data_IF_197331356483
#
_entry.id   IF_197331356483
#
_cell.length_a   1.000
_cell.length_b   1.000
_cell.length_c   1.000
_cell.angle_alpha   90.00
_cell.angle_beta   90.00
_cell.angle_gamma   90.00
#
_symmetry.space_group_name_H-M   'P 1'
#
loop_
_entity.id
_entity.type
_entity.pdbx_description
1 polymer ?
#
# COMPACT_ATOMS: atom_id res chain seq x y z
N UNK A 1 17.20 4.23 14.44
CA UNK A 1 15.95 5.45 14.09
C UNK A 1 14.59 5.09 12.83
N UNK A 2 13.56 4.91 13.41
CA UNK A 2 12.57 4.48 12.56
C UNK A 2 12.64 5.03 10.59
N UNK A 3 12.41 3.93 10.14
CA UNK A 3 12.36 4.31 7.96
C UNK A 3 11.34 5.02 7.99
N UNK A 4 10.09 4.73 8.88
CA UNK A 4 9.09 5.75 8.32
C UNK A 4 8.53 5.53 9.27
N UNK A 5 7.82 7.49 9.74
CA UNK A 5 7.38 7.77 11.40
C UNK A 5 6.34 8.66 11.18
N UNK A 6 5.26 8.74 11.57
CA UNK A 6 4.22 9.72 11.65
C UNK A 6 3.76 9.66 13.13
N UNK A 7 4.11 11.28 13.00
CA UNK A 7 3.79 11.94 14.63
C UNK A 7 2.56 12.52 14.36
N UNK A 8 1.49 12.29 15.20
CA UNK A 8 0.29 12.68 15.46
C UNK A 8 -0.88 12.98 14.57
N UNK A 9 -0.61 12.76 13.09
CA UNK A 9 -1.21 12.66 12.16
C UNK A 9 -2.66 12.48 11.82
N UNK A 10 -3.37 13.70 11.64
CA UNK A 10 -4.46 13.82 11.89
C UNK A 10 -5.21 14.00 10.15
N UNK A 11 -6.65 13.97 9.68
CA UNK A 11 -7.14 14.22 8.46
C UNK A 11 -8.11 14.37 8.78
N UNK A 12 -8.99 15.50 8.39
CA UNK A 12 -10.19 16.21 8.48
C UNK A 12 -11.01 16.12 7.10
N UNK A 13 -11.69 15.45 6.95
CA UNK A 13 -12.79 16.35 5.18
C UNK A 13 -13.46 17.18 5.86
N UNK A 14 -13.72 18.36 4.94
CA UNK A 14 -14.52 19.88 5.48
C UNK A 14 -16.08 19.25 5.44
N UNK A 15 -17.15 19.97 5.88
CA UNK A 15 -18.34 19.65 5.66
C UNK A 15 -18.36 20.23 4.11
N UNK A 16 -19.04 19.01 3.40
CA UNK A 16 -19.50 19.81 2.08
C UNK A 16 -20.97 19.88 2.36
N UNK A 17 -21.28 21.30 1.55
CA UNK A 17 -22.61 21.68 0.86
C UNK A 17 -22.82 21.57 -0.14
N UNK A 18 -24.16 20.53 -0.35
CA UNK A 18 -24.93 20.44 -1.19
C UNK A 18 -25.72 21.40 -2.09
N UNK A 19 -24.91 21.50 -3.32
CA UNK A 19 -25.81 22.44 -4.02
C UNK A 19 -27.41 22.92 -3.95
N UNK A 20 -28.01 21.56 -3.59
CA UNK A 20 -29.73 21.58 -3.11
C UNK A 20 -30.12 21.47 -1.65
N UNK A 21 -29.26 21.03 -0.99
CA UNK A 21 -29.71 20.59 0.78
C UNK A 21 -29.31 21.67 1.46
N UNK A 22 -30.22 22.39 2.56
CA UNK A 22 -29.88 23.58 3.58
C UNK A 22 -28.81 22.99 4.45
N UNK A 23 -29.09 21.87 4.29
CA UNK A 23 -27.93 21.20 5.97
C UNK A 23 -26.60 21.12 5.36
N UNK A 24 -25.74 21.32 6.20
CA UNK A 24 -24.10 21.48 5.96
C UNK A 24 -23.88 19.91 6.76
N UNK A 25 -23.21 18.81 5.99
CA UNK A 25 -23.11 17.99 6.70
C UNK A 25 -21.67 17.93 7.79
N UNK A 26 -21.58 17.59 8.67
CA UNK A 26 -20.59 17.59 9.59
C UNK A 26 -19.35 17.12 9.10
N UNK A 27 -18.39 17.55 9.44
CA UNK A 27 -16.71 17.22 9.20
C UNK A 27 -16.59 16.00 9.70
N UNK A 28 -16.00 15.47 8.68
CA UNK A 28 -15.63 13.75 8.76
C UNK A 28 -14.02 13.78 9.21
N UNK A 29 -13.65 13.39 11.02
CA UNK A 29 -12.51 13.08 10.65
C UNK A 29 -12.44 11.01 10.55
N UNK A 30 -11.37 11.08 9.45
CA UNK A 30 -11.17 10.70 9.00
C UNK A 30 -9.55 9.50 9.22
N UNK A 31 -9.07 10.06 10.15
CA UNK A 31 -7.74 9.81 10.34
C UNK A 31 -7.55 10.60 11.53
N UNK A 32 -7.16 10.59 13.30
CA UNK A 32 -7.57 10.95 14.24
C UNK A 32 -5.88 10.55 15.20
N UNK A 33 -5.45 11.87 15.02
CA UNK A 33 -4.03 11.69 16.03
C UNK A 33 -2.95 10.07 15.69
N UNK A 34 -2.99 10.06 14.85
CA UNK A 34 -2.35 8.45 14.52
C UNK A 34 -1.02 8.79 14.75
N UNK A 35 -0.07 8.07 16.00
CA UNK A 35 1.18 7.73 15.67
C UNK A 35 1.52 6.35 15.22
N UNK A 36 2.42 6.11 14.79
CA UNK A 36 3.30 5.17 14.60
C UNK A 36 4.41 5.19 13.57
N UNK A 37 5.82 3.93 13.67
CA UNK A 37 6.61 3.80 13.37
C UNK A 37 6.70 2.38 12.53
N UNK A 38 7.48 2.63 11.40
CA UNK A 38 7.87 0.95 10.60
C UNK A 38 9.55 1.38 10.57
N UNK A 39 9.82 0.44 10.84
CA UNK A 39 11.44 0.07 10.84
C UNK A 39 12.14 -0.58 9.18
N UNK A 40 13.67 -0.59 8.79
CA UNK A 40 13.25 -0.37 7.56
C UNK A 40 13.81 -2.04 7.55
N UNK A 41 13.00 -2.43 6.11
CA UNK A 41 12.59 -3.71 5.51
C UNK A 41 11.80 -4.50 6.06
N UNK A 42 10.73 -3.58 7.59
CA UNK A 42 9.81 -4.24 8.16
C UNK A 42 8.54 -4.11 7.28
N UNK A 43 7.52 -5.98 7.67
CA UNK A 43 6.13 -5.48 6.67
C UNK A 43 5.62 -5.14 7.87
N UNK A 44 4.72 -4.10 8.12
CA UNK A 44 3.87 -3.54 8.80
C UNK A 44 2.19 -4.02 8.84
N UNK A 45 1.56 -4.67 9.06
CA UNK A 45 0.45 -4.78 8.57
C UNK A 45 -0.74 -3.68 9.05
N UNK A 46 -1.30 -3.53 8.41
CA UNK A 46 -2.84 -2.10 8.52
C UNK A 46 -3.99 -2.79 9.08
N UNK A 47 -4.92 -3.07 9.62
CA UNK A 47 -6.04 -4.05 9.69
C UNK A 47 -7.11 -3.52 10.47
N UNK A 48 -8.45 -2.92 9.98
CA UNK A 48 -9.84 -2.70 10.70
C UNK A 48 -10.96 -2.79 9.53
N UNK A 49 -12.20 -2.46 9.97
CA UNK A 49 -13.02 -2.84 9.21
C UNK A 49 -13.22 -1.77 7.93
N UNK A 50 -13.58 -1.75 7.00
CA UNK A 50 -13.90 -0.88 6.19
C UNK A 50 -14.43 1.03 6.55
N UNK A 51 -13.99 1.73 6.17
CA UNK A 51 -14.20 3.31 6.24
C UNK A 51 -13.33 3.33 7.51
N UNK A 52 -12.81 2.75 8.37
CA UNK A 52 -11.83 3.19 9.49
C UNK A 52 -11.02 4.02 9.43
N UNK A 53 -10.28 4.60 8.17
CA UNK A 53 -9.61 5.48 7.77
C UNK A 53 -8.18 4.18 7.15
N UNK A 54 -8.32 3.55 7.03
CA UNK A 54 -6.72 2.83 6.29
C UNK A 54 -6.46 3.58 4.98
N UNK A 55 -7.22 3.57 4.03
CA UNK A 55 -6.80 4.49 2.96
C UNK A 55 -6.61 5.64 2.93
N UNK A 56 -6.89 6.25 3.87
CA UNK A 56 -7.16 7.69 4.03
C UNK A 56 -5.66 7.85 4.38
N UNK A 57 -5.47 7.33 5.62
CA UNK A 57 -3.60 7.30 5.82
C UNK A 57 -2.92 6.82 5.12
N UNK A 58 -2.93 5.41 4.22
CA UNK A 58 -2.14 5.39 3.07
C UNK A 58 -1.99 6.52 2.42
N UNK A 59 -3.09 6.69 1.67
CA UNK A 59 -2.62 8.63 1.07
C UNK A 59 -1.72 9.29 1.33
N UNK A 60 -1.87 9.86 2.95
CA UNK A 60 -1.56 10.83 3.37
C UNK A 60 -0.06 10.38 3.66
N UNK A 61 0.15 9.17 3.89
CA UNK A 61 1.77 8.30 3.80
C UNK A 61 2.54 8.48 2.29
N UNK A 62 1.61 8.80 1.49
CA UNK A 62 2.16 8.73 0.43
C UNK A 62 1.58 10.36 -0.37
N UNK A 63 1.62 11.02 0.38
CA UNK A 63 1.94 12.51 0.25
C UNK A 63 0.27 12.55 -1.14
N UNK A 64 -0.23 11.67 -1.39
CA UNK A 64 -1.68 12.09 -2.20
C UNK A 64 -2.70 12.74 -1.65
N UNK A 65 -3.08 12.89 0.02
CA UNK A 65 -3.44 13.57 1.00
C UNK A 65 -2.83 14.34 1.61
N UNK A 66 -2.48 15.70 1.75
CA UNK A 66 -2.24 15.88 2.92
C UNK A 66 -3.05 16.07 4.23
N UNK A 67 -2.36 15.63 5.30
CA UNK A 67 -2.72 15.53 6.58
C UNK A 67 -3.47 17.48 6.61
N UNK A 68 -4.39 17.19 7.82
CA UNK A 68 -4.98 18.66 8.60
C UNK A 68 -3.99 19.28 9.96
N UNK A 69 -3.45 17.89 10.20
CA UNK A 69 -2.23 18.17 11.42
C UNK A 69 -1.00 17.04 11.29
N UNK A 70 0.12 16.92 12.00
CA UNK A 70 1.16 16.27 12.21
C UNK A 70 1.80 16.33 10.92
N UNK A 71 2.90 15.45 11.28
CA UNK A 71 3.95 15.33 10.44
C UNK A 71 3.93 13.60 10.21
N UNK A 72 4.90 13.53 8.78
CA UNK A 72 5.68 12.21 8.44
C UNK A 72 7.13 12.62 7.76
N UNK A 73 8.05 11.74 8.72
CA UNK A 73 8.98 11.45 8.49
C UNK A 73 9.71 10.42 7.53
N UNK A 74 10.18 9.99 6.69
CA UNK A 74 11.05 8.68 6.02
C UNK A 74 12.29 8.83 6.17
N UNK A 75 13.09 8.13 6.53
CA UNK A 75 14.41 7.81 7.22
C UNK A 75 14.77 9.45 7.61
N UNK A 76 14.12 10.20 8.55
CA UNK A 76 14.08 11.66 9.39
C UNK A 76 13.96 12.68 8.51
N UNK A 77 14.11 12.37 7.15
CA UNK A 77 13.14 13.51 6.51
C UNK A 77 11.81 14.27 6.62
N UNK A 78 11.59 15.39 6.89
CA UNK A 78 10.01 15.74 7.11
C UNK A 78 9.65 15.76 5.85
N UNK A 79 8.42 14.42 5.65
CA UNK A 79 8.09 14.58 3.95
C UNK A 79 6.66 16.22 3.86
N UNK A 80 6.18 16.11 4.72
CA UNK A 80 4.96 17.09 5.12
C UNK A 80 5.56 18.52 4.72
N UNK A 81 6.80 19.19 5.48
CA UNK A 81 7.78 19.66 5.06
C UNK A 81 7.81 20.43 3.50
N UNK A 82 7.55 19.23 2.35
CA UNK A 82 8.25 19.42 1.40
C UNK A 82 7.23 19.98 0.37
N UNK A 83 7.77 20.79 -0.62
CA UNK A 83 7.02 21.72 -2.04
C UNK A 83 6.79 20.87 -2.57
N UNK A 84 5.28 21.16 -3.45
CA UNK A 84 4.94 19.88 -4.45
C UNK A 84 6.29 19.35 -5.62
N UNK A 85 7.25 20.22 -5.76
CA UNK A 85 8.14 19.88 -6.75
C UNK A 85 9.13 18.81 -6.32
N UNK A 86 9.51 19.06 -4.50
CA UNK A 86 10.33 18.23 -4.12
C UNK A 86 9.75 16.78 -4.24
N UNK A 87 8.47 16.48 -3.66
CA UNK A 87 7.52 15.59 -3.21
C UNK A 87 7.38 14.61 -5.03
N UNK A 88 7.34 15.21 -5.81
CA UNK A 88 7.43 14.83 -7.08
C UNK A 88 8.58 14.08 -7.44
N UNK A 89 9.87 14.57 -6.85
CA UNK A 89 11.18 13.89 -7.36
C UNK A 89 11.41 12.68 -6.29
N UNK A 90 11.24 12.83 -5.11
CA UNK A 90 11.02 11.39 -3.96
C UNK A 90 9.46 10.59 -4.61
N UNK A 91 8.75 10.63 -4.91
CA UNK A 91 7.61 9.96 -5.99
C UNK A 91 8.29 8.13 -6.09
N UNK A 92 9.32 8.44 -6.69
CA UNK A 92 10.04 6.98 -6.96
C UNK A 92 10.36 6.37 -5.37
N UNK A 93 10.89 7.30 -4.31
CA UNK A 93 11.03 6.11 -3.77
C UNK A 93 9.47 5.77 -2.31
N UNK A 94 8.93 6.37 -2.73
CA UNK A 94 7.21 5.72 -2.16
C UNK A 94 6.39 4.74 -3.19
N UNK A 95 6.06 3.90 -2.85
CA UNK A 95 5.10 3.10 -4.73
C UNK A 95 3.37 2.47 -3.63
N UNK A 96 2.60 2.32 -4.73
CA UNK A 96 1.88 1.77 -3.77
C UNK A 96 0.80 0.71 -5.36
N UNK A 97 0.51 -0.42 -4.01
CA UNK A 97 -0.21 -1.37 -4.90
C UNK A 97 -1.78 -0.74 -4.91
N UNK A 98 -2.54 -0.97 -5.50
CA UNK A 98 -3.95 -0.43 -5.31
C UNK A 98 -4.63 -1.77 -4.84
N UNK A 99 -5.72 -1.61 -4.70
CA UNK A 99 -6.56 -2.58 -4.53
C UNK A 99 -7.65 -3.09 -5.44
N UNK A 100 -7.60 -2.54 -6.79
CA UNK A 100 -8.12 -2.86 -8.22
C UNK A 100 -7.26 -2.84 -9.21
N UNK A 101 -6.66 -3.61 -9.83
CA UNK A 101 -5.42 -3.80 -10.54
C UNK A 101 -6.03 -3.05 -11.92
N UNK A 102 -7.11 -3.32 -12.11
CA UNK A 102 -8.11 -2.65 -12.97
C UNK A 102 -8.44 -0.90 -13.47
N UNK A 103 -8.39 -0.56 -12.35
CA UNK A 103 -8.24 0.43 -12.21
C UNK A 103 -7.06 1.34 -12.29
N UNK A 104 -5.94 0.90 -11.98
CA UNK A 104 -4.44 0.94 -11.69
C UNK A 104 -3.77 0.75 -12.99
N UNK A 105 -4.12 -0.12 -13.86
CA UNK A 105 -3.82 -0.38 -14.89
C UNK A 105 -4.35 0.26 -16.43
N UNK A 106 -3.85 1.34 -17.04
CA UNK A 106 -4.26 2.46 -18.43
C UNK A 106 -4.43 1.05 -19.20
N UNK A 107 -5.89 0.77 -19.80
CA UNK A 107 -6.46 -0.21 -20.83
C UNK A 107 -5.57 -0.20 -22.15
N UNK A 108 -5.33 0.82 -22.45
CA UNK A 108 -4.50 1.25 -24.18
C UNK A 108 -3.38 0.76 -23.91
N UNK A 109 -2.10 0.63 -22.72
CA UNK A 109 -1.22 0.72 -22.74
C UNK A 109 -0.75 -0.95 -22.64
N UNK A 110 0.10 -1.43 -23.29
CA UNK A 110 1.27 -3.29 -23.49
C UNK A 110 1.61 -3.05 -21.91
N UNK A 111 2.06 -4.04 -21.54
CA UNK A 111 2.76 -4.54 -20.10
C UNK A 111 4.21 -3.41 -20.07
N UNK A 112 4.50 -4.12 -21.55
CA UNK A 112 6.13 -3.41 -21.50
C UNK A 112 6.06 -1.74 -21.47
N UNK A 113 4.75 -1.09 -22.13
CA UNK A 113 4.43 0.31 -22.05
C UNK A 113 4.52 0.81 -20.74
N UNK A 114 3.49 0.21 -19.97
CA UNK A 114 3.31 0.34 -18.36
C UNK A 114 4.85 0.61 -17.41
N UNK A 115 5.00 -0.44 -17.94
CA UNK A 115 6.32 -0.91 -17.13
C UNK A 115 7.50 0.06 -17.38
N UNK A 116 7.75 0.13 -18.83
CA UNK A 116 9.07 1.11 -19.30
C UNK A 116 8.54 3.07 -18.64
N UNK A 117 7.28 3.12 -18.27
CA UNK A 117 6.97 4.30 -18.17
C UNK A 117 7.30 4.39 -16.58
N UNK A 118 7.05 3.28 -15.42
CA UNK A 118 7.33 3.38 -14.37
C UNK A 118 8.97 3.60 -14.27
N UNK A 119 10.08 2.02 -14.73
CA UNK A 119 11.24 2.53 -14.65
C UNK A 119 11.83 3.51 -15.35
N UNK A 120 11.18 4.60 -16.16
CA UNK A 120 11.48 5.66 -16.68
C UNK A 120 11.41 6.99 -15.69
N UNK A 121 10.66 6.69 -14.70
CA UNK A 121 10.09 7.99 -13.49
C UNK A 121 11.52 7.93 -12.72
N UNK A 122 13.09 7.11 -12.40
CA UNK A 122 13.91 7.31 -11.74
C UNK A 122 14.96 8.04 -12.35
N UNK A 123 15.11 7.07 -14.17
CA UNK A 123 16.23 7.24 -14.72
C UNK A 123 16.14 7.14 -16.06
N UNK A 124 16.52 7.84 -16.83
CA UNK A 124 16.59 7.84 -18.37
C UNK A 124 17.38 6.34 -18.68
N UNK A 125 17.05 5.71 -19.64
CA UNK A 125 17.36 4.32 -19.95
C UNK A 125 17.58 4.40 -21.38
N UNK A 126 18.17 3.50 -22.00
CA UNK A 126 18.09 2.99 -23.23
C UNK A 126 17.24 2.24 -23.96
N UNK A 127 16.66 2.17 -25.02
CA UNK A 127 15.36 0.97 -25.71
C UNK A 127 16.30 -0.49 -24.68
N UNK A 128 17.57 -1.09 -25.60
CA UNK A 128 17.80 -1.93 -24.66
C UNK A 128 17.72 -2.46 -23.88
N UNK A 129 18.21 -1.07 -22.78
CA UNK A 129 18.32 -1.68 -21.17
C UNK A 129 16.90 -1.75 -20.80
N UNK A 130 15.68 -0.60 -21.15
CA UNK A 130 14.61 -1.07 -20.90
C UNK A 130 13.69 -2.21 -21.14
N UNK A 131 14.24 -3.15 -22.19
CA UNK A 131 13.72 -4.06 -22.37
C UNK A 131 14.26 -5.47 -21.96
N UNK A 132 14.98 -5.26 -21.09
CA UNK A 132 15.71 -6.14 -20.70
C UNK A 132 15.46 -5.84 -18.94
N UNK A 133 15.34 -4.38 -18.63
CA UNK A 133 15.10 -4.48 -17.34
C UNK A 133 13.58 -4.83 -17.05
N UNK A 134 12.70 -4.66 -18.02
CA UNK A 134 11.26 -5.08 -18.16
C UNK A 134 10.77 -6.35 -17.71
N UNK A 135 11.77 -7.24 -19.14
CA UNK A 135 12.18 -8.77 -18.49
C UNK A 135 12.23 -9.38 -17.59
N UNK A 136 13.26 -8.39 -16.95
CA UNK A 136 13.62 -8.91 -15.38
C UNK A 136 12.83 -8.71 -14.69
N UNK A 137 11.54 -7.48 -14.30
CA UNK A 137 10.93 -7.38 -14.21
C UNK A 137 9.48 -8.18 -13.70
N UNK A 138 9.49 -8.83 -15.10
CA UNK A 138 8.32 -9.58 -15.14
C UNK A 138 8.49 -11.10 -14.55
N UNK A 139 10.26 -11.30 -14.89
CA UNK A 139 10.25 -12.95 -14.25
C UNK A 139 10.42 -12.69 -12.66
N UNK A 140 10.68 -11.70 -12.33
CA UNK A 140 10.72 -11.21 -10.78
C UNK A 140 9.48 -11.35 -9.62
N UNK A 141 8.28 -10.88 -11.03
CA UNK A 141 6.89 -11.30 -10.73
C UNK A 141 6.01 -12.71 -10.70
N UNK A 142 7.20 -13.49 -11.97
CA UNK A 142 6.71 -14.77 -12.05
C UNK A 142 5.73 -14.29 -13.31
N UNK A 143 5.73 -13.80 -14.04
CA UNK A 143 5.31 -13.45 -15.39
C UNK A 143 6.78 -14.05 -16.87
N UNK A 144 6.02 -14.54 -17.38
CA UNK A 144 7.09 -14.91 -18.89
C UNK A 144 6.99 -13.21 -19.50
N UNK A 145 8.78 -13.10 -19.83
CA UNK A 145 8.57 -11.69 -20.93
C UNK A 145 8.03 -12.21 -21.97
N UNK A 146 7.58 -13.09 -22.37
CA UNK A 146 6.92 -12.89 -23.98
C UNK A 146 5.32 -12.35 -23.44
N UNK A 147 5.07 -12.19 -22.35
CA UNK A 147 3.94 -11.62 -22.37
C UNK A 147 3.67 -9.73 -22.52
N UNK A 148 5.37 -9.33 -22.40
CA UNK A 148 5.41 -7.84 -22.27
C UNK A 148 4.11 -6.99 -23.63
N UNK A 149 3.88 -7.90 -24.35
CA UNK A 149 3.10 -6.83 -25.83
C UNK A 149 2.04 -7.03 -25.67
N UNK A 150 0.85 -7.99 -24.49
CA UNK A 150 -0.03 -8.10 -24.16
C UNK A 150 -0.68 -7.05 -23.31
N UNK A 151 -1.56 -6.85 -23.56
CA UNK A 151 -2.59 -5.49 -23.09
C UNK A 151 -3.35 -6.13 -21.72
N UNK A 152 -3.42 -5.39 -20.75
CA UNK A 152 -4.09 -5.38 -19.34
C UNK A 152 -5.34 -6.63 -19.33
N UNK A 153 -6.27 -6.15 -20.34
CA UNK A 153 -7.67 -6.99 -20.57
C UNK A 153 -7.34 -8.62 -21.17
N UNK A 154 -6.36 -8.85 -21.62
CA UNK A 154 -5.62 -10.08 -22.04
C UNK A 154 -5.12 -11.29 -20.84
N UNK A 155 -4.84 -10.45 -19.54
CA UNK A 155 -4.48 -11.49 -18.14
C UNK A 155 -5.62 -11.74 -17.16
N UNK A 156 -5.18 -12.61 -16.50
CA UNK A 156 -6.38 -12.99 -15.43
C UNK A 156 -6.49 -11.80 -14.22
N UNK A 157 -7.04 -12.09 -13.37
CA UNK A 157 -7.00 -10.85 -12.40
C UNK A 157 -5.47 -11.03 -11.93
N UNK A 158 -5.16 -12.48 -10.90
CA UNK A 158 -3.97 -13.07 -10.57
C UNK A 158 -2.39 -12.21 -11.73
N UNK A 159 -2.26 -12.13 -12.60
CA UNK A 159 -1.83 -11.81 -13.76
C UNK A 159 -1.06 -10.24 -13.32
N UNK A 160 -2.84 -9.93 -13.63
CA UNK A 160 -2.78 -8.19 -13.74
C UNK A 160 -2.00 -7.55 -12.20
N UNK A 161 -2.34 -8.06 -11.23
CA UNK A 161 -1.73 -8.33 -9.76
C UNK A 161 -0.17 -8.14 -9.97
N UNK A 162 0.50 -9.09 -10.39
CA UNK A 162 1.44 -9.29 -10.61
C UNK A 162 1.83 -8.31 -11.57
N UNK A 163 1.27 -7.38 -12.93
CA UNK A 163 1.73 -6.53 -13.41
C UNK A 163 1.69 -5.19 -12.45
N UNK A 164 1.08 -4.90 -11.62
CA UNK A 164 0.85 -4.06 -11.08
C UNK A 164 1.67 -4.13 -9.72
N UNK A 165 2.10 -4.99 -9.04
CA UNK A 165 3.73 -5.54 -8.07
C UNK A 165 4.56 -4.72 -8.82
N UNK A 166 4.83 -5.45 -10.29
CA UNK A 166 5.91 -4.95 -11.04
C UNK A 166 5.98 -3.97 -11.28
N UNK A 167 4.94 -2.69 -11.99
CA UNK A 167 4.75 -1.67 -11.70
C UNK A 167 5.08 -0.58 -11.05
N UNK A 168 4.66 -1.02 -9.46
CA UNK A 168 5.61 -0.49 -8.41
C UNK A 168 6.70 -0.37 -8.40
N UNK A 169 7.06 -1.68 -7.93
CA UNK A 169 8.66 -2.19 -7.87
C UNK A 169 9.71 -1.49 -9.34
N UNK A 170 9.13 -1.03 -9.96
CA UNK A 170 10.19 -0.73 -11.27
C UNK A 170 11.03 0.83 -11.04
N UNK A 171 10.43 1.54 -10.15
CA UNK A 171 11.23 2.69 -9.69
C UNK A 171 12.10 2.53 -8.57
N UNK A 172 12.62 0.98 -8.12
CA UNK A 172 13.35 0.69 -7.19
C UNK A 172 12.33 1.41 -5.98
N UNK A 173 11.76 1.28 -5.12
CA UNK A 173 10.83 2.17 -3.87
C UNK A 173 11.87 1.80 -2.78
N UNK A 174 11.85 2.20 -1.75
CA UNK A 174 12.24 2.16 -0.66
C UNK A 174 11.12 2.00 0.66
N UNK A 175 10.04 2.40 -0.02
CA UNK A 175 8.49 2.03 0.66
C UNK A 175 7.54 1.19 0.06
N UNK A 176 7.23 0.13 -0.15
CA UNK A 176 6.06 0.13 -0.63
C UNK A 176 4.53 0.11 -0.06
N UNK A 177 3.84 0.59 -0.06
CA UNK A 177 2.01 0.67 0.42
C UNK A 177 0.76 -0.28 -0.18
N UNK A 178 0.87 -1.55 0.00
CA UNK A 178 -0.13 -2.38 -0.70
C UNK A 178 -1.08 -2.28 -0.39
N UNK A 179 -2.27 -1.63 -0.45
CA UNK A 179 -3.77 -1.42 -0.42
C UNK A 179 -4.82 -2.13 -0.76
N UNK A 180 -5.47 -3.22 0.06
CA UNK A 180 -5.70 -4.58 -0.24
C UNK A 180 -5.76 -5.13 -1.42
N UNK A 181 -4.30 -5.84 -1.72
CA UNK A 181 -3.69 -6.12 -2.59
C UNK A 181 -4.66 -7.46 -3.09
N UNK A 182 -5.28 -8.41 -2.55
CA UNK A 182 -5.70 -9.57 -2.45
C UNK A 182 -7.03 -9.86 -2.89
N UNK A 183 -8.04 -8.53 -2.35
CA UNK A 183 -9.18 -8.88 -1.92
C UNK A 183 -9.76 -9.11 -3.17
N UNK A 184 -9.91 -8.70 -4.10
CA UNK A 184 -10.36 -9.18 -5.26
C UNK A 184 -10.05 -10.26 -6.00
N UNK A 185 -9.21 -11.63 -5.28
CA UNK A 185 -8.43 -12.93 -5.70
C UNK A 185 -9.15 -13.80 -5.12
N UNK A 186 -9.49 -14.88 -5.79
CA UNK A 186 -9.65 -16.53 -5.46
C UNK A 186 -8.67 -16.69 -4.29
N UNK A 187 -9.29 -17.46 -3.44
CA UNK A 187 -8.45 -17.43 -2.27
C UNK A 187 -7.01 -18.47 -2.72
N UNK A 188 -6.65 -19.65 -3.47
CA UNK A 188 -5.72 -19.91 -4.09
C UNK A 188 -4.79 -19.17 -5.07
N UNK A 189 -5.53 -17.59 -5.63
CA UNK A 189 -4.14 -16.67 -6.33
C UNK A 189 -4.06 -15.97 -5.07
N UNK A 190 -4.79 -15.59 -3.78
CA UNK A 190 -4.30 -14.62 -2.85
C UNK A 190 -2.87 -15.24 -2.05
N UNK A 191 -2.81 -16.53 -1.65
CA UNK A 191 -1.56 -17.17 -1.05
C UNK A 191 -0.60 -17.09 -1.93
N UNK A 192 -0.74 -17.43 -3.34
CA UNK A 192 0.00 -17.40 -4.17
C UNK A 192 1.07 -15.56 -4.60
N UNK A 193 0.05 -14.74 -4.30
CA UNK A 193 0.36 -12.92 -4.54
C UNK A 193 0.95 -12.68 -3.05
N UNK A 194 0.50 -12.99 -1.72
CA UNK A 194 1.07 -12.77 -0.45
C UNK A 194 2.35 -13.50 -0.35
N UNK A 195 2.87 -15.01 -1.10
CA UNK A 195 4.06 -15.41 -0.64
C UNK A 195 4.84 -14.67 -1.95
N UNK A 196 4.49 -14.11 -3.10
CA UNK A 196 5.10 -13.45 -3.98
C UNK A 196 5.55 -12.17 -3.26
N UNK A 197 4.68 -11.21 -2.39
CA UNK A 197 4.93 -10.01 -1.45
C UNK A 197 5.76 -10.35 -0.77
N UNK A 198 5.97 -11.60 0.60
CA UNK A 198 6.97 -11.77 1.31
C UNK A 198 8.49 -12.13 0.50
N UNK A 199 8.75 -12.84 -0.46
CA UNK A 199 9.45 -13.17 -1.22
C UNK A 199 10.29 -11.69 -1.69
N UNK A 200 9.34 -10.77 -2.06
CA UNK A 200 10.09 -9.98 -3.21
C UNK A 200 10.42 -8.71 -1.90
N UNK A 201 9.51 -8.64 -0.79
CA UNK A 201 10.04 -7.32 0.61
C UNK A 201 10.92 -8.29 1.17
N UNK A 202 11.66 -9.57 0.92
CA UNK A 202 13.51 -10.35 1.70
C UNK A 202 13.94 -9.84 1.10
N UNK A 203 14.02 -9.89 -0.54
CA UNK A 203 15.17 -10.04 -1.55
C UNK A 203 15.10 -9.16 -1.97
N UNK A 204 14.53 -7.92 -1.60
CA UNK A 204 14.91 -6.46 -1.73
C UNK A 204 15.08 -5.69 -0.90
N UNK A 205 15.22 -6.04 0.53
CA UNK A 205 14.93 -5.32 1.61
C UNK A 205 14.36 -4.19 1.62
N UNK A 206 12.95 -4.83 0.88
CA UNK A 206 11.58 -3.66 1.06
C UNK A 206 11.01 -3.42 2.28
N UNK A 207 10.77 -2.24 3.01
CA UNK A 207 9.88 -1.99 3.93
C UNK A 207 8.47 -1.85 3.29
N UNK A 208 7.49 -2.22 3.64
CA UNK A 208 5.99 -2.70 3.19
C UNK A 208 4.96 -2.44 4.63
N UNK A 209 3.51 -1.29 3.90
CA UNK A 209 2.93 -0.94 4.80
C UNK A 209 1.65 -2.38 3.89
N UNK A 210 1.34 -3.28 4.44
CA UNK A 210 0.59 -4.01 4.03
C UNK A 210 -1.23 -3.96 4.62
N UNK A 211 -2.25 -3.82 3.92
CA UNK A 211 -3.27 -2.97 4.20
C UNK A 211 -4.09 -3.93 3.84
N UNK A 212 -5.16 -4.82 5.21
CA UNK A 212 -6.34 -5.81 4.60
C UNK A 212 -7.44 -5.65 5.57
N UNK A 213 -8.40 -5.99 5.36
CA UNK A 213 -9.51 -5.71 6.38
C UNK A 213 -9.46 -7.12 7.24
N UNK A 214 -8.63 -8.54 6.83
CA UNK A 214 -8.66 -9.56 6.98
C UNK A 214 -7.78 -9.90 7.84
N UNK A 215 -7.68 -10.24 9.23
CA UNK A 215 -6.27 -10.25 10.44
C UNK A 215 -5.62 -11.45 10.09
N UNK A 216 -6.37 -12.50 9.89
CA UNK A 216 -5.48 -13.38 9.06
C UNK A 216 -4.50 -13.53 8.33
N UNK A 217 -5.24 -12.60 7.28
CA UNK A 217 -4.14 -12.60 6.00
C UNK A 217 -2.65 -11.50 6.32
N UNK A 218 -3.20 -10.45 7.14
CA UNK A 218 -2.37 -9.81 7.65
C UNK A 218 -1.37 -10.16 8.65
N UNK A 219 -1.80 -11.30 9.80
CA UNK A 219 -0.83 -12.20 10.60
C UNK A 219 0.36 -12.79 9.73
N UNK A 220 -0.24 -13.25 8.32
CA UNK A 220 0.10 -14.50 7.42
C UNK A 220 1.16 -13.46 7.17
N UNK A 221 1.31 -12.49 6.86
CA UNK A 221 2.72 -11.61 6.19
C UNK A 221 3.45 -10.76 6.74
N UNK A 222 3.06 -9.97 7.97
CA UNK A 222 3.10 -8.90 8.89
C UNK A 222 4.38 -9.24 9.78
N UNK A 223 5.31 -8.30 10.34
CA UNK A 223 6.15 -8.44 11.34
C UNK A 223 5.62 -8.02 12.53
N UNK A 224 4.54 -6.89 12.26
CA UNK A 224 4.31 -5.94 13.05
C UNK A 224 2.89 -5.72 12.72
N UNK A 225 1.58 -6.01 13.90
CA UNK A 225 0.29 -5.28 13.33
C UNK A 225 -0.01 -3.86 13.85
N UNK A 226 -0.53 -3.03 12.87
CA UNK A 226 -1.39 -1.78 13.93
C UNK A 226 -3.26 -2.04 13.85
N UNK A 227 -3.94 -2.40 14.47
CA UNK A 227 -5.21 -2.26 14.57
C UNK A 227 -5.63 -0.72 14.76
N UNK A 228 -6.47 -0.64 13.15
CA UNK A 228 -7.14 0.85 13.16
C UNK A 228 -8.93 0.61 13.24
N UNK A 229 -9.18 1.40 14.22
CA UNK A 229 -10.75 1.90 14.27
C UNK A 229 -11.03 3.63 14.45
N UNK A 230 -11.95 3.67 13.89
CA UNK A 230 -12.27 5.10 13.51
C UNK A 230 -11.31 6.00 13.67
N UNK A 231 -10.41 6.09 12.84
CA UNK A 231 -9.52 6.69 12.75
C UNK A 231 -8.29 6.98 13.38
N UNK A 232 -8.77 6.17 15.01
CA UNK A 232 -7.34 5.85 15.65
C UNK A 232 -6.73 4.08 15.28
N UNK A 233 -5.14 4.36 15.71
CA UNK A 233 -4.92 2.81 16.34
C UNK A 233 -5.06 2.77 17.21
N UNK A 234 -5.93 1.18 17.96
CA UNK A 234 -6.35 0.81 19.08
C UNK A 234 -5.24 0.00 19.59
N UNK A 235 -4.96 -0.60 19.14
CA UNK A 235 -3.55 -1.93 19.22
C UNK A 235 -2.44 -1.75 18.42
N UNK A 236 -1.47 -1.58 18.42
CA UNK A 236 0.06 -2.02 17.94
C UNK A 236 1.14 -2.75 18.35
N UNK A 237 1.82 -4.24 18.04
CA UNK A 237 2.88 -4.46 18.46
C UNK A 237 3.00 -5.83 17.34
N UNK A 238 4.04 -6.85 17.86
CA UNK A 238 4.35 -7.75 17.35
C UNK A 238 3.02 -8.71 16.92
N UNK A 239 2.93 -9.05 15.13
CA UNK A 239 1.69 -9.76 14.41
C UNK A 239 1.33 -11.02 15.64
N UNK A 240 2.23 -12.10 15.72
CA UNK A 240 2.12 -13.35 17.00
C UNK A 240 1.18 -12.67 17.87
N UNK A 241 2.13 -11.47 18.46
CA UNK A 241 0.82 -11.36 19.80
C UNK A 241 -0.15 -10.26 19.96
N UNK A 242 -0.02 -9.75 18.81
CA UNK A 242 -1.81 -9.07 18.88
C UNK A 242 -2.51 -9.92 17.87
N UNK A 243 -2.23 -11.02 16.88
CA UNK A 243 -2.98 -12.66 16.90
C UNK A 243 -3.12 -13.37 17.98
N UNK A 244 -2.44 -14.02 18.74
CA UNK A 244 -2.70 -14.62 19.76
C UNK A 244 -3.57 -14.01 21.31
N UNK A 245 -2.65 -13.09 21.40
CA UNK A 245 -3.23 -12.37 22.94
C UNK A 245 -3.59 -10.85 22.71
N UNK A 246 -4.57 -10.52 22.16
CA UNK A 246 -4.72 -9.15 21.59
C UNK A 246 -5.82 -8.39 23.19
N UNK A 247 -4.93 -7.15 23.49
CA UNK A 247 -5.54 -6.52 24.19
C UNK A 247 -6.46 -5.36 24.00
N UNK A 248 -7.04 -5.39 23.22
CA UNK A 248 -8.13 -4.46 22.66
C UNK A 248 -8.98 -5.31 22.93
N UNK A 249 -10.47 -5.02 23.33
CA UNK A 249 -11.94 -5.48 22.77
C UNK A 249 -11.97 -5.65 21.23
N UNK A 250 -11.73 -4.62 20.70
CA UNK A 250 -12.13 -4.29 19.21
C UNK A 250 -11.48 -5.74 18.59
N UNK A 251 -10.08 -5.80 18.56
CA UNK A 251 -9.03 -6.57 17.96
C UNK A 251 -9.47 -8.16 18.21
N UNK A 252 -10.20 -8.21 19.61
CA UNK A 252 -10.78 -9.30 19.86
C UNK A 252 -12.07 -9.79 19.23
N UNK A 253 -12.78 -8.73 19.22
CA UNK A 253 -13.83 -8.67 18.01
C UNK A 253 -13.82 -9.13 17.21
N UNK A 254 -12.70 -8.38 16.01
CA UNK A 254 -12.34 -8.50 14.79
C UNK A 254 -11.58 -10.08 14.67
N UNK A 255 -10.59 -11.00 15.77
CA UNK A 255 -10.54 -12.18 15.63
C UNK A 255 -11.81 -13.22 15.66
N UNK A 256 -12.98 -13.04 16.54
CA UNK A 256 -13.74 -13.91 16.87
C UNK A 256 -14.95 -13.65 15.42
N UNK A 257 -14.75 -13.01 14.76
CA UNK A 257 -15.44 -12.81 13.35
C UNK A 257 -14.70 -13.63 11.72
N UNK A 258 -13.34 -14.03 12.93
CA UNK A 258 -12.44 -15.10 11.67
C UNK A 258 -12.92 -16.57 11.96
N UNK A 259 -13.34 -17.13 10.43
CA UNK A 259 -14.09 -18.17 10.41
C UNK A 259 -12.77 -19.49 11.23
N UNK A 260 -12.75 -20.23 11.77
CA UNK A 260 -11.97 -21.21 12.09
C UNK A 260 -11.99 -22.37 11.32
N UNK A 261 -10.70 -22.23 10.60
CA UNK A 261 -11.16 -24.04 9.77
C UNK A 261 -10.75 -24.53 10.23
#
# INVERSE_FOLDING_TARGET
MAFLELDHVSVVFPAVQGLLSARKSAPVVAVDGVSLSVEKGEILGLVGESGCGKSTLSRTVMLLQKPTEGRIFLEGEELTALSASEVRKRRPDFQMVFQDPYASLTPLFTVYATLKEALQSRRKRTFAQTRDDVAELMEKVGLSPSLMRKYPHEFSGGQRQRVAIARALAPEPRLVIADEPVSALDVSIQSQILNLLIALARDLSLTMIFISHDLSVVHYIADRIAVMRKGRIVEYGEADKVFSSPSHEYTQALLAAVPRL
#
